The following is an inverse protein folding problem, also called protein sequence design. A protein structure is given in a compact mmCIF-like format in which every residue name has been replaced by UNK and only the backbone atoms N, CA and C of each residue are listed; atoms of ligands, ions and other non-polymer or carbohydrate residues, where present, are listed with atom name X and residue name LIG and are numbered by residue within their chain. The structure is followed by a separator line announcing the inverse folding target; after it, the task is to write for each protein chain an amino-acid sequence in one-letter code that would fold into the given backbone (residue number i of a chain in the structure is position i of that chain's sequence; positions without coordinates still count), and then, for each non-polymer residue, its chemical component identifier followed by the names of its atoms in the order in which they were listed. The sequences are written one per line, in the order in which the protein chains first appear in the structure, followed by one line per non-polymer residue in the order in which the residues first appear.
data_IF_120030360824
#
_entry.id   IF_120030360824
#
_cell.length_a   1.000
_cell.length_b   1.000
_cell.length_c   1.000
_cell.angle_alpha   90.00
_cell.angle_beta   90.00
_cell.angle_gamma   90.00
#
_symmetry.space_group_name_H-M   'P 1'
#
loop_
_entity.id
_entity.type
_entity.pdbx_description
1 polymer ?
#
# COMPACT_ATOMS: atom_id res chain seq x y z
N UNK A 1 -6.61 -2.59 -2.75
CA UNK A 1 -5.45 -1.91 -4.13
C UNK A 1 -6.07 -3.07 -4.70
N UNK A 2 -6.17 -2.48 -6.05
CA UNK A 2 -6.58 -3.22 -7.16
C UNK A 2 -5.46 -3.25 -8.16
N UNK A 3 -4.75 -4.64 -8.30
CA UNK A 3 -3.77 -4.98 -9.11
C UNK A 3 -4.01 -4.87 -10.62
N UNK A 4 -2.97 -3.83 -11.44
CA UNK A 4 -2.88 -3.60 -12.57
C UNK A 4 -1.62 -3.99 -13.29
N UNK A 5 -1.47 -4.10 -14.29
CA UNK A 5 -0.01 -4.34 -15.12
C UNK A 5 0.64 -3.64 -14.97
N UNK A 6 0.48 -1.71 -14.96
CA UNK A 6 1.08 -0.39 -15.57
C UNK A 6 1.69 -0.69 -16.49
N UNK A 7 1.30 -0.72 -17.65
CA UNK A 7 1.92 -0.64 -18.90
C UNK A 7 1.44 0.46 -19.26
N UNK A 8 1.07 1.71 -19.06
CA UNK A 8 0.90 2.93 -19.19
C UNK A 8 0.05 3.70 -18.60
N UNK A 9 -1.08 4.62 -19.03
CA UNK A 9 -1.97 5.32 -18.53
C UNK A 9 -3.15 5.02 -19.04
N UNK A 10 -4.85 5.40 -18.61
CA UNK A 10 -4.35 5.66 -16.97
C UNK A 10 -4.44 4.14 -15.81
N UNK A 11 -3.54 4.23 -15.49
CA UNK A 11 -3.28 3.00 -14.49
C UNK A 11 -4.65 1.73 -14.36
N UNK A 12 -5.66 2.86 -13.94
CA UNK A 12 -7.29 1.89 -14.57
C UNK A 12 -7.40 1.08 -15.37
N UNK A 13 -6.99 0.94 -16.88
CA UNK A 13 -7.14 0.39 -17.54
C UNK A 13 -6.80 -1.02 -18.29
N UNK A 14 -6.34 -1.83 -17.34
CA UNK A 14 -5.77 -2.82 -17.19
C UNK A 14 -6.03 -3.97 -15.45
N UNK A 15 -7.01 -2.99 -14.71
CA UNK A 15 -6.83 -3.08 -13.75
C UNK A 15 -7.41 -4.74 -13.85
N UNK A 16 -7.22 -5.57 -12.76
CA UNK A 16 -7.86 -7.26 -12.55
C UNK A 16 -8.83 -6.89 -11.30
N UNK A 17 -9.75 -6.51 -11.14
CA UNK A 17 -10.37 -6.55 -9.35
C UNK A 17 -10.84 -8.20 -9.26
N UNK A 18 -10.48 -8.80 -9.60
CA UNK A 18 -10.18 -10.46 -9.43
C UNK A 18 -9.37 -10.29 -7.92
N UNK A 19 -8.18 -9.20 -8.49
CA UNK A 19 -6.74 -9.59 -7.50
C UNK A 19 -6.33 -8.66 -6.90
N UNK A 20 -6.87 -8.82 -5.67
CA UNK A 20 -6.85 -7.33 -4.84
C UNK A 20 -5.61 -7.57 -3.54
N UNK A 21 -4.87 -6.61 -3.26
CA UNK A 21 -4.30 -6.49 -1.83
C UNK A 21 -5.38 -5.40 -1.11
N UNK A 22 -5.78 -6.16 0.54
CA UNK A 22 -6.42 -5.41 1.38
C UNK A 22 -5.77 -4.26 2.37
N UNK A 23 -5.75 -3.34 2.32
CA UNK A 23 -5.08 -2.31 3.45
C UNK A 23 -7.01 -1.82 3.99
N UNK A 24 -6.50 -1.76 5.92
CA UNK A 24 -7.62 -0.95 6.57
C UNK A 24 -7.34 0.32 5.79
N UNK A 25 -8.79 1.07 6.60
CA UNK A 25 -8.73 2.79 6.33
C UNK A 25 -7.85 3.39 6.85
N UNK A 26 -7.28 3.05 7.65
CA UNK A 26 -5.95 3.79 9.01
C UNK A 26 -5.12 3.02 9.78
N UNK A 27 -4.22 3.07 9.38
CA UNK A 27 -3.14 2.29 10.52
C UNK A 27 -3.37 2.30 11.66
N UNK A 28 -3.95 3.08 12.49
CA UNK A 28 -4.92 3.36 14.01
C UNK A 28 -5.87 1.63 14.06
N UNK A 29 -6.62 1.68 13.10
CA UNK A 29 -7.10 0.48 12.57
C UNK A 29 -6.72 -0.89 12.71
N UNK A 30 -5.45 -0.90 11.65
CA UNK A 30 -4.22 -2.04 11.58
C UNK A 30 -3.81 -2.71 13.20
N UNK A 31 -3.29 -1.24 13.69
CA UNK A 31 -2.68 -1.47 14.67
C UNK A 31 -3.64 -1.94 15.91
N UNK A 32 -4.78 -1.47 15.75
CA UNK A 32 -5.99 -2.29 16.99
C UNK A 32 -6.08 -3.37 16.66
N UNK A 33 -6.47 -4.02 15.20
CA UNK A 33 -6.31 -5.40 14.79
C UNK A 33 -5.35 -6.11 15.26
N UNK A 34 -4.30 -5.75 15.49
CA UNK A 34 -2.98 -6.20 15.58
C UNK A 34 -3.19 -6.19 17.62
N UNK A 35 -3.79 -5.62 18.14
CA UNK A 35 -3.50 -5.15 19.60
C UNK A 35 -2.28 -4.53 20.04
N UNK A 36 -2.21 -3.66 19.19
CA UNK A 36 -0.69 -2.92 19.75
C UNK A 36 -1.52 -1.84 20.62
N UNK A 37 -0.73 -1.79 21.95
CA UNK A 37 -1.05 -0.68 22.92
C UNK A 37 -0.11 0.12 22.61
N UNK A 38 -1.13 1.21 21.77
CA UNK A 38 -0.34 2.81 21.81
C UNK A 38 0.24 3.26 23.11
N UNK A 39 -0.05 3.20 24.15
CA UNK A 39 0.93 3.54 25.16
C UNK A 39 1.93 2.55 25.55
N UNK A 40 1.84 1.27 25.02
CA UNK A 40 3.33 1.04 25.39
C UNK A 40 4.14 1.41 24.10
N UNK A 41 3.49 1.36 22.94
CA UNK A 41 4.17 1.99 21.85
C UNK A 41 4.88 2.98 21.77
N UNK A 42 4.40 4.02 22.22
CA UNK A 42 4.73 5.91 22.75
C UNK A 42 6.20 5.51 23.56
N UNK A 43 6.18 4.69 24.05
CA UNK A 43 6.87 4.41 25.52
C UNK A 43 8.14 3.78 25.12
N UNK A 44 8.34 3.30 23.86
CA UNK A 44 9.13 2.15 23.65
C UNK A 44 10.38 2.88 22.99
N UNK A 45 11.83 2.89 23.63
CA UNK A 45 13.04 3.48 22.98
C UNK A 45 13.41 2.88 21.23
N UNK A 46 13.02 1.41 21.22
CA UNK A 46 13.03 0.76 20.07
C UNK A 46 12.06 -0.05 20.02
N UNK A 47 11.69 0.12 18.49
CA UNK A 47 10.42 -1.27 18.24
C UNK A 47 10.34 -2.45 17.80
N UNK A 48 10.82 -3.12 17.77
CA UNK A 48 11.31 -4.51 17.11
C UNK A 48 9.66 -4.76 16.94
N UNK A 49 9.00 -4.53 16.08
CA UNK A 49 7.93 -5.37 15.49
C UNK A 49 7.66 -5.99 14.27
N UNK A 50 7.67 -7.15 14.48
CA UNK A 50 7.82 -8.43 13.96
C UNK A 50 7.01 -8.28 12.28
N UNK A 51 6.40 -6.83 12.05
CA UNK A 51 5.49 -6.72 11.08
C UNK A 51 5.26 -5.14 10.49
N UNK A 52 6.34 -4.83 11.06
CA UNK A 52 7.18 -2.93 11.13
C UNK A 52 7.12 -2.83 9.49
N UNK A 53 7.32 -3.69 8.60
CA UNK A 53 7.12 -3.32 7.29
C UNK A 53 5.47 -3.80 6.78
N UNK A 54 4.62 -4.24 7.32
CA UNK A 54 2.95 -4.18 6.84
C UNK A 54 2.60 -2.82 7.53
N UNK A 55 3.12 -2.77 8.65
CA UNK A 55 2.35 -0.85 9.31
C UNK A 55 3.07 -0.51 8.48
N UNK A 56 4.15 -0.11 7.73
CA UNK A 56 4.94 0.96 7.23
C UNK A 56 4.18 0.95 5.73
N UNK A 57 4.02 -0.11 5.07
CA UNK A 57 2.66 -0.31 3.80
C UNK A 57 1.45 0.36 3.98
N UNK A 58 1.23 0.22 4.95
CA UNK A 58 -0.27 0.36 5.75
C UNK A 58 -0.30 2.14 5.83
N UNK A 59 0.51 2.37 6.49
CA UNK A 59 0.82 3.68 6.75
C UNK A 59 0.86 4.94 5.41
N UNK A 60 1.88 4.03 4.47
CA UNK A 60 2.00 4.83 3.03
C UNK A 60 0.80 4.71 2.12
N UNK A 61 -0.14 3.38 2.35
CA UNK A 61 -1.21 3.35 1.59
C UNK A 61 -2.58 4.11 2.30
N UNK A 62 -2.40 4.50 3.29
CA UNK A 62 -3.39 5.82 4.08
C UNK A 62 -2.70 6.73 3.51
N UNK A 63 -1.41 7.56 3.15
CA UNK A 63 -1.48 8.89 2.89
C UNK A 63 -1.04 9.38 1.60
N UNK A 64 -1.09 7.77 0.26
CA UNK A 64 -1.39 7.94 -0.55
C UNK A 64 -2.77 8.15 -1.30
N UNK A 65 -3.64 8.00 -0.50
CA UNK A 65 -4.77 8.33 -0.66
C UNK A 65 -5.01 9.77 -0.36
N UNK A 66 -4.46 10.60 -0.10
CA UNK A 66 -4.39 12.02 0.28
C UNK A 66 -4.18 12.76 -1.22
N UNK A 67 -3.44 12.13 -2.41
CA UNK A 67 -2.46 12.39 -3.26
C UNK A 67 -3.68 11.80 -4.59
N UNK A 68 -4.29 13.08 -4.17
CA UNK A 68 -5.53 13.14 -5.48
C UNK A 68 -6.58 14.71 -5.02
N UNK A 69 -7.44 14.74 -6.26
CA UNK A 69 -8.33 16.05 -5.97
C UNK A 69 -9.49 15.25 -5.20
N UNK A 70 -9.88 16.03 -4.28
CA UNK A 70 -10.48 16.16 -3.39
C UNK A 70 -12.71 14.96 -3.91
N UNK A 71 -12.42 15.52 -4.57
CA UNK A 71 -13.79 15.10 -5.49
C UNK A 71 -13.71 13.63 -6.00
N UNK A 72 -12.88 13.16 -6.10
CA UNK A 72 -12.58 11.40 -7.17
C UNK A 72 -12.44 10.08 -5.45
N UNK A 73 -12.62 9.48 -5.71
CA UNK A 73 -12.73 8.51 -5.39
C UNK A 73 -11.08 7.95 -4.82
N UNK A 74 -10.26 7.89 -4.00
CA UNK A 74 -8.93 7.58 -4.12
C UNK A 74 -8.86 5.94 -4.50
N UNK A 75 -8.09 6.37 -5.07
CA UNK A 75 -7.93 4.62 -6.03
C UNK A 75 -6.64 4.48 -5.73
N UNK A 76 -6.02 3.11 -5.53
CA UNK A 76 -4.97 2.55 -4.87
C UNK A 76 -4.31 1.75 -5.43
N UNK A 77 -3.47 1.34 -6.36
CA UNK A 77 -3.05 0.14 -7.54
C UNK A 77 -1.62 -0.06 -6.89
N UNK A 78 -1.79 -1.32 -7.37
CA UNK A 78 -0.40 -2.05 -6.93
C UNK A 78 -0.18 -2.93 -7.93
N UNK A 79 0.85 -3.64 -8.23
CA UNK A 79 1.46 -4.60 -9.51
C UNK A 79 1.95 -6.15 -8.60
N UNK A 80 1.67 -7.17 -9.23
CA UNK A 80 2.13 -8.39 -8.67
C UNK A 80 2.01 -9.16 -10.30
N UNK A 81 3.26 -9.84 -10.41
CA UNK A 81 3.45 -11.01 -10.73
C UNK A 81 3.65 -12.24 -10.28
N UNK A 82 2.63 -13.58 -10.46
CA UNK A 82 2.98 -14.63 -10.01
C UNK A 82 3.22 -15.38 -11.27
N UNK A 83 4.48 -16.69 -11.18
CA UNK A 83 4.65 -17.43 -12.09
C UNK A 83 5.49 -18.87 -11.55
N UNK A 84 5.44 -19.74 -12.39
CA UNK A 84 5.49 -21.20 -11.08
C UNK A 84 6.65 -21.34 -10.35
N UNK A 85 7.49 -20.16 -11.28
CA UNK A 85 9.29 -20.32 -9.92
C UNK A 85 9.54 -18.88 -9.58
N UNK A 86 8.73 -17.59 -9.37
CA UNK A 86 9.42 -16.75 -9.78
C UNK A 86 7.44 -15.57 -8.78
N UNK A 87 7.83 -14.86 -7.84
CA UNK A 87 6.37 -14.15 -7.56
C UNK A 87 7.52 -12.77 -7.48
N UNK A 88 7.10 -11.35 -8.19
CA UNK A 88 7.13 -10.25 -8.15
C UNK A 88 6.20 -9.17 -7.38
N UNK A 89 6.30 -8.31 -6.54
CA UNK A 89 5.31 -7.29 -6.51
C UNK A 89 6.14 -6.18 -6.08
N UNK A 90 5.21 -5.01 -6.51
CA UNK A 90 5.05 -3.69 -6.22
C UNK A 90 4.16 -3.28 -5.39
N UNK A 91 4.55 -2.45 -4.37
CA UNK A 91 3.58 -2.14 -2.64
C UNK A 91 2.50 -1.36 -3.40
N UNK A 92 2.80 -0.45 -4.23
CA UNK A 92 1.55 0.53 -4.96
C UNK A 92 2.48 1.00 -6.39
N UNK A 93 1.70 1.58 -7.18
CA UNK A 93 1.92 2.34 -8.30
C UNK A 93 0.73 3.40 -8.42
N UNK A 94 1.24 4.65 -8.89
CA UNK A 94 0.86 5.86 -8.86
C UNK A 94 1.06 6.04 -10.10
N UNK A 95 0.35 7.53 -10.25
CA UNK A 95 0.60 8.54 -11.96
C UNK A 95 0.35 9.69 -11.49
N UNK A 96 1.28 10.81 -10.55
CA UNK A 96 1.30 11.88 -9.89
C UNK A 96 1.53 13.01 -11.25
N UNK A 97 2.61 12.11 -12.37
CA UNK A 97 2.61 13.02 -13.86
C UNK A 97 2.03 12.10 -14.62
N UNK A 98 2.77 12.62 -15.91
CA UNK A 98 2.56 11.64 -17.26
C UNK A 98 3.36 10.14 -17.48
N UNK A 99 3.45 9.67 -16.35
CA UNK A 99 4.47 8.36 -16.12
C UNK A 99 3.56 7.51 -14.99
N UNK A 100 3.81 6.63 -14.97
CA UNK A 100 3.79 5.10 -14.27
C UNK A 100 5.17 5.19 -13.11
N UNK A 101 4.92 5.69 -11.61
CA UNK A 101 5.55 5.96 -10.87
C UNK A 101 5.36 4.23 -9.99
N UNK A 102 6.91 3.57 -9.63
CA UNK A 102 6.59 2.47 -8.95
C UNK A 102 7.42 2.99 -7.48
N UNK A 103 6.58 2.58 -6.56
CA UNK A 103 6.79 3.05 -5.07
C UNK A 103 6.61 1.71 -4.52
N UNK A 104 8.20 1.30 -3.57
CA UNK A 104 8.31 0.50 -2.64
C UNK A 104 8.50 1.01 -1.33
N UNK A 105 8.11 0.26 -0.23
CA UNK A 105 8.18 0.90 0.74
C UNK A 105 8.94 -0.06 1.77
N UNK A 106 9.60 0.83 2.55
CA UNK A 106 10.34 0.18 3.64
C UNK A 106 10.31 0.41 4.72
N UNK A 107 10.37 -0.38 5.73
CA UNK A 107 10.16 0.47 7.24
C UNK A 107 11.67 0.59 8.29
N UNK A 108 12.83 0.27 7.15
CA UNK A 108 13.97 0.79 7.65
C UNK A 108 15.04 -0.30 7.21
#
# INVERSE_FOLDING_TARGET
MISTPGRGLPLGAGAEAKTMKVIHLDVGLASSALRLDLAALERADDLDLVNEGAIAEQAVGQLLRLIGHGNEEPALWYWSREARSSAAEVDYLGAPTSHVLPIEVKAG
#
